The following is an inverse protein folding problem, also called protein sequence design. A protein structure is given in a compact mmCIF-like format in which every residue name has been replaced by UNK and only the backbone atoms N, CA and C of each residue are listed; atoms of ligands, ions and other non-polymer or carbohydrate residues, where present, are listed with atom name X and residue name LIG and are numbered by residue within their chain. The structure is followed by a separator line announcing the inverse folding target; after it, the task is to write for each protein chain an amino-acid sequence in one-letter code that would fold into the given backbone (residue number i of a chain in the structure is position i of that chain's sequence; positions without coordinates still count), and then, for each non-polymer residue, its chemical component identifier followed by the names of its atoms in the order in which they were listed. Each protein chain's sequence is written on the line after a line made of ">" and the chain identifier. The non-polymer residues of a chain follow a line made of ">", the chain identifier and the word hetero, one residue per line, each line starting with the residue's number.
data_IF_546844612604
#
_entry.id   IF_546844612604
#
_cell.length_a   1.000
_cell.length_b   1.000
_cell.length_c   1.000
_cell.angle_alpha   90.00
_cell.angle_beta   90.00
_cell.angle_gamma   90.00
#
_symmetry.space_group_name_H-M   'P 1'
#
loop_
_entity.id
_entity.type
_entity.pdbx_description
1 polymer ?
#
# COMPACT_ATOMS: atom_id res chain seq x y z
N UNK A 1 6.17 -20.64 -7.21
CA UNK A 1 5.29 -20.47 -7.95
C UNK A 1 5.35 -19.17 -7.49
N UNK A 2 5.22 -17.64 -8.88
CA UNK A 2 4.80 -16.47 -8.53
C UNK A 2 3.48 -16.31 -8.28
N UNK A 3 2.77 -15.59 -7.05
CA UNK A 3 1.64 -15.36 -7.28
C UNK A 3 0.92 -14.32 -8.19
N UNK A 4 0.15 -14.31 -9.49
CA UNK A 4 -0.40 -12.90 -9.93
C UNK A 4 -0.96 -12.30 -9.50
N UNK A 5 -0.88 -11.35 -9.01
CA UNK A 5 -1.12 -9.98 -8.27
C UNK A 5 -2.30 -9.36 -9.53
N UNK A 6 -3.80 -9.52 -8.60
CA UNK A 6 -5.08 -8.82 -9.27
C UNK A 6 -4.43 -7.45 -9.69
N UNK A 7 -4.77 -6.58 -11.12
CA UNK A 7 -4.53 -5.24 -11.11
C UNK A 7 -6.05 -4.66 -11.74
N UNK A 8 -6.04 -3.59 -10.94
CA UNK A 8 -7.36 -2.96 -10.53
C UNK A 8 -7.08 -1.99 -11.84
N UNK A 9 -8.28 -1.46 -12.32
CA UNK A 9 -7.95 -0.50 -13.71
C UNK A 9 -9.54 0.32 -13.54
N UNK A 10 -10.19 -0.42 -12.64
CA UNK A 10 -11.63 0.46 -13.07
C UNK A 10 -11.79 0.83 -11.51
N UNK A 11 -12.19 1.94 -11.65
CA UNK A 11 -13.25 2.41 -10.07
C UNK A 11 -13.73 1.61 -9.25
N UNK A 12 -15.26 1.03 -10.44
CA UNK A 12 -15.90 0.21 -9.27
C UNK A 12 -15.17 -1.25 -8.72
N UNK A 13 -13.46 -1.69 -9.72
CA UNK A 13 -13.31 -2.59 -8.99
C UNK A 13 -12.16 -2.38 -7.60
N UNK A 14 -11.89 -1.24 -7.51
CA UNK A 14 -11.51 -0.36 -6.10
C UNK A 14 -11.96 -0.19 -5.08
N UNK A 15 -13.42 0.20 -5.66
CA UNK A 15 -14.69 0.55 -4.40
C UNK A 15 -15.18 -1.01 -4.12
N UNK A 16 -15.17 -2.18 -4.91
CA UNK A 16 -15.49 -3.65 -4.72
C UNK A 16 -14.34 -3.77 -3.56
N UNK A 17 -13.27 -3.88 -4.29
CA UNK A 17 -12.23 -4.51 -3.00
C UNK A 17 -11.87 -4.13 -1.91
N UNK A 18 -12.10 -2.59 -1.68
CA UNK A 18 -12.25 -1.80 -0.80
C UNK A 18 -13.17 -2.17 0.82
N UNK A 19 -14.71 -2.51 -0.44
CA UNK A 19 -15.89 -3.08 0.68
C UNK A 19 -15.97 -4.34 1.36
N UNK A 20 -15.82 -5.08 -0.01
CA UNK A 20 -15.62 -6.64 -0.12
C UNK A 20 -14.75 -7.26 0.95
N UNK A 21 -13.29 -6.70 0.98
CA UNK A 21 -12.32 -7.23 2.10
C UNK A 21 -12.17 -7.19 3.42
N UNK A 22 -13.46 -8.00 3.86
CA UNK A 22 -13.53 -7.62 5.42
C UNK A 22 -12.91 -9.15 6.56
N UNK A 23 -12.47 -8.69 7.66
CA UNK A 23 -10.89 -8.68 8.76
C UNK A 23 -10.01 -9.40 7.89
N UNK A 24 -9.31 -8.61 6.79
CA UNK A 24 -7.92 -8.74 6.29
C UNK A 24 -7.28 -6.86 6.31
N UNK A 25 -6.52 -7.26 6.27
CA UNK A 25 -5.75 -5.60 5.69
C UNK A 25 -6.12 -5.89 4.03
N UNK A 26 -6.19 -4.53 3.23
CA UNK A 26 -6.31 -4.61 1.89
C UNK A 26 -4.91 -4.15 2.09
N UNK A 27 -4.39 -4.30 0.79
CA UNK A 27 -2.94 -3.56 0.26
C UNK A 27 -3.34 -2.94 -0.99
N UNK A 28 -3.26 -2.01 -1.53
CA UNK A 28 -3.33 -1.57 -2.63
C UNK A 28 -2.12 -0.99 -3.38
N UNK A 29 -1.08 -1.30 -3.88
CA UNK A 29 0.18 -0.58 -4.67
C UNK A 29 -0.89 0.28 -5.96
N UNK A 30 -0.47 1.75 -5.57
CA UNK A 30 -0.35 2.68 -6.96
C UNK A 30 0.51 2.66 -7.75
N UNK A 31 0.64 2.60 -8.65
CA UNK A 31 1.77 2.44 -9.57
C UNK A 31 1.98 2.07 -10.96
N UNK A 32 2.58 2.18 -12.11
CA UNK A 32 2.96 1.61 -13.02
C UNK A 32 3.43 0.72 -13.58
N UNK A 33 3.59 -0.56 -13.96
CA UNK A 33 3.53 -1.99 -14.33
C UNK A 33 5.43 -1.92 -15.34
N UNK A 34 5.52 -0.56 -15.38
CA UNK A 34 6.57 -0.65 -16.16
C UNK A 34 7.87 0.53 -15.46
N UNK A 35 7.24 0.74 -14.45
CA UNK A 35 8.27 1.71 -13.70
C UNK A 35 8.87 0.75 -12.77
N UNK A 36 10.52 1.13 -12.48
CA UNK A 36 11.35 0.51 -11.86
C UNK A 36 11.46 -0.22 -11.07
N UNK A 37 10.75 0.88 -9.70
CA UNK A 37 10.57 0.72 -8.14
C UNK A 37 9.61 0.28 -8.17
N UNK A 38 8.27 0.33 -8.83
CA UNK A 38 7.23 -0.22 -9.02
C UNK A 38 7.63 -2.07 -9.19
N UNK A 39 8.06 -2.10 -9.76
CA UNK A 39 8.26 -3.72 -10.37
C UNK A 39 9.13 -4.38 -9.19
N UNK A 40 10.33 -3.52 -8.76
CA UNK A 40 11.20 -4.54 -7.53
C UNK A 40 10.05 -4.71 -6.39
N UNK A 41 9.18 -3.64 -6.39
CA UNK A 41 8.01 -3.39 -4.98
C UNK A 41 6.82 -5.09 -5.32
N UNK A 42 6.44 -5.09 -6.77
CA UNK A 42 5.96 -5.92 -6.81
C UNK A 42 6.28 -7.66 -6.62
N UNK A 43 7.65 -7.62 -7.14
CA UNK A 43 8.55 -8.98 -6.70
C UNK A 43 8.41 -9.35 -5.45
N UNK A 44 8.46 -8.32 -4.27
CA UNK A 44 8.13 -8.56 -3.09
C UNK A 44 6.64 -8.91 -2.51
N UNK A 45 6.11 -8.13 -2.95
CA UNK A 45 4.28 -8.33 -2.74
C UNK A 45 4.01 -9.74 -3.36
N UNK A 46 4.26 -10.18 -4.71
CA UNK A 46 3.87 -11.25 -5.46
C UNK A 46 4.52 -12.83 -4.40
N UNK A 47 6.08 -12.24 -3.50
CA UNK A 47 6.49 -13.39 -3.23
C UNK A 47 6.07 -13.47 -1.78
N UNK A 48 5.46 -12.12 -1.09
CA UNK A 48 4.76 -12.49 0.28
C UNK A 48 3.06 -12.94 0.34
N UNK A 49 3.12 -12.72 -1.00
CA UNK A 49 1.37 -12.63 -0.77
C UNK A 49 0.49 -13.99 -0.32
N UNK A 50 1.28 -15.34 -0.25
CA UNK A 50 0.53 -16.30 0.15
C UNK A 50 1.03 -16.19 1.65
N UNK A 51 2.32 -15.41 1.97
CA UNK A 51 2.84 -15.75 3.40
C UNK A 51 1.16 -14.89 4.64
N UNK A 52 1.08 -13.70 3.82
CA UNK A 52 0.32 -12.79 4.50
C UNK A 52 -1.38 -13.45 4.56
N UNK A 53 -1.48 -14.16 3.38
CA UNK A 53 -3.05 -14.70 2.90
C UNK A 53 -4.12 -14.53 4.15
N UNK A 54 -3.59 -15.22 4.88
CA UNK A 54 -4.04 -15.24 6.20
C UNK A 54 -4.80 -14.01 6.78
N UNK A 55 -4.43 -12.82 6.68
CA UNK A 55 -5.04 -11.60 7.21
C UNK A 55 -4.12 -10.29 6.44
N UNK A 56 -4.05 -10.22 5.17
CA UNK A 56 -4.40 -9.55 4.17
C UNK A 56 -4.48 -9.72 2.52
N UNK A 57 -5.32 -9.36 2.09
CA UNK A 57 -5.00 -8.97 0.69
C UNK A 57 -4.13 -8.17 -0.54
N UNK A 58 -3.78 -8.13 -1.37
CA UNK A 58 -3.20 -7.37 -2.57
C UNK A 58 -3.07 -7.41 -3.44
N UNK A 59 -3.66 -6.37 -3.77
CA UNK A 59 -3.90 -5.82 -5.50
C UNK A 59 -2.77 -4.30 -5.81
N UNK A 60 -2.96 -4.49 -7.42
CA UNK A 60 -2.18 -3.49 -7.57
C UNK A 60 -2.84 -2.56 -8.65
N UNK A 61 -2.80 -1.39 -8.36
CA UNK A 61 -4.02 -0.19 -9.04
C UNK A 61 -2.85 0.76 -10.00
N UNK A 62 -3.41 0.51 -11.48
CA UNK A 62 -2.68 1.13 -12.47
C UNK A 62 -3.05 2.87 -12.32
N UNK A 63 -2.11 3.36 -11.97
CA UNK A 63 -2.36 4.87 -11.92
C UNK A 63 -3.28 5.61 -13.49
N UNK A 64 -2.32 5.02 -14.15
CA UNK A 64 -2.87 5.62 -15.68
C UNK A 64 -3.90 5.47 -16.10
N UNK A 65 -4.87 4.68 -15.27
CA UNK A 65 -6.04 4.37 -16.11
C UNK A 65 -6.95 5.31 -15.74
N UNK A 66 -7.85 6.21 -16.39
CA UNK A 66 -8.57 7.31 -16.53
C UNK A 66 -9.73 7.10 -15.11
N UNK A 67 -10.29 5.76 -15.19
CA UNK A 67 -11.16 5.30 -13.76
C UNK A 67 -10.79 5.86 -12.19
N UNK A 68 -9.50 5.07 -12.53
CA UNK A 68 -8.57 5.50 -11.22
C UNK A 68 -8.15 6.67 -10.91
N UNK A 69 -8.17 7.72 -11.73
CA UNK A 69 -7.82 8.77 -11.14
C UNK A 69 -8.29 9.78 -10.23
N UNK A 70 -9.62 9.11 -10.11
CA UNK A 70 -10.60 9.73 -8.81
C UNK A 70 -9.74 9.46 -7.39
N UNK A 71 -8.98 8.61 -7.33
CA UNK A 71 -8.70 7.64 -5.91
C UNK A 71 -6.72 8.97 -6.12
N UNK A 72 -5.96 8.69 -7.32
CA UNK A 72 -5.16 9.25 -7.69
C UNK A 72 -4.99 10.89 -7.06
N UNK A 73 -6.25 11.35 -7.03
CA UNK A 73 -6.54 12.48 -7.02
C UNK A 73 -6.67 12.64 -5.53
N UNK A 74 -7.80 11.69 -4.75
CA UNK A 74 -8.25 12.10 -3.92
C UNK A 74 -7.07 11.45 -2.31
N UNK A 75 -6.25 10.65 -2.52
CA UNK A 75 -5.03 9.93 -1.98
C UNK A 75 -3.68 10.77 -2.21
N UNK A 76 -4.01 12.19 -2.67
CA UNK A 76 -2.47 12.71 -3.45
C UNK A 76 -1.38 12.16 -3.94
N UNK A 77 -1.75 11.16 -4.96
CA UNK A 77 -0.70 10.33 -5.20
C UNK A 77 0.25 11.48 -5.86
N UNK A 78 1.37 11.77 -5.19
CA UNK A 78 2.50 12.70 -6.33
C UNK A 78 3.50 11.53 -7.04
N UNK A 79 3.56 10.50 -6.06
CA UNK A 79 5.06 9.63 -6.04
C UNK A 79 4.27 8.12 -6.55
N UNK A 80 5.06 7.28 -7.20
CA UNK A 80 4.94 5.65 -7.53
C UNK A 80 6.57 5.52 -6.89
N UNK A 81 6.18 3.75 -6.52
CA UNK A 81 4.98 3.55 -6.13
C UNK A 81 4.63 3.87 -5.04
N UNK A 82 3.10 4.02 -4.68
CA UNK A 82 2.39 4.60 -3.67
C UNK A 82 1.68 3.33 -3.01
N UNK A 83 1.36 2.73 -1.49
CA UNK A 83 1.23 1.53 -0.79
C UNK A 83 -0.09 2.00 0.23
N UNK A 84 -1.55 1.85 -0.40
CA UNK A 84 -2.16 2.35 0.87
C UNK A 84 -3.09 0.99 1.27
N UNK A 85 -3.52 1.15 2.95
CA UNK A 85 -4.00 -0.01 3.11
C UNK A 85 -4.92 0.25 3.81
N UNK A 86 -5.81 -1.05 3.91
CA UNK A 86 -7.32 -0.67 4.31
C UNK A 86 -7.83 -1.59 5.51
N UNK A 87 -8.56 -1.87 6.28
CA UNK A 87 -9.44 -2.54 6.58
C UNK A 87 -10.60 -2.14 7.62
N UNK A 88 -11.56 -3.65 6.89
CA UNK A 88 -13.04 -3.28 7.00
C UNK A 88 -13.47 -1.70 6.48
N UNK A 89 -13.19 -1.22 5.37
CA UNK A 89 -13.16 -0.20 4.09
C UNK A 89 -12.73 1.10 4.98
N UNK A 90 -12.03 0.75 6.24
CA UNK A 90 -11.38 2.24 7.14
C UNK A 90 -10.06 2.08 6.76
N UNK A 91 -9.36 3.15 5.67
CA UNK A 91 -8.47 4.11 5.29
C UNK A 91 -7.55 4.03 6.61
N UNK A 92 -6.49 2.73 6.87
CA UNK A 92 -5.45 2.28 7.77
C UNK A 92 -4.16 3.20 7.46
N UNK A 93 -3.56 4.31 8.35
CA UNK A 93 -2.98 5.31 8.59
C UNK A 93 -1.69 4.32 9.28
N UNK A 94 0.00 4.76 8.64
CA UNK A 94 1.21 4.56 9.51
C UNK A 94 1.85 5.95 10.03
N UNK A 95 1.87 5.73 11.23
CA UNK A 95 3.38 6.81 11.53
C UNK A 95 4.61 6.00 11.45
N UNK A 96 5.28 6.79 10.36
CA UNK A 96 6.54 6.03 10.12
C UNK A 96 7.65 7.45 10.60
N UNK A 97 7.36 8.06 11.17
CA UNK A 97 7.97 9.66 11.72
C UNK A 97 8.19 10.16 10.59
N UNK A 98 7.64 10.01 9.37
CA UNK A 98 7.11 10.77 8.40
C UNK A 98 5.93 12.40 8.21
N UNK A 99 5.99 13.31 7.61
CA UNK A 99 4.74 14.61 7.46
C UNK A 99 3.71 13.17 6.96
N UNK A 100 3.59 12.19 6.61
CA UNK A 100 2.63 11.89 5.72
C UNK A 100 2.18 10.41 6.14
N UNK A 101 1.63 10.37 7.03
CA UNK A 101 1.08 8.59 7.42
C UNK A 101 -0.10 8.09 6.23
N UNK A 102 -0.45 8.80 5.44
CA UNK A 102 -1.74 7.95 4.68
C UNK A 102 -1.72 7.03 3.53
N UNK A 103 0.25 7.04 3.30
CA UNK A 103 0.37 6.28 2.20
C UNK A 103 1.98 5.82 2.59
N UNK A 104 2.05 4.60 2.37
CA UNK A 104 3.39 4.17 2.09
C UNK A 104 3.96 4.63 0.61
N UNK A 105 5.30 5.23 0.62
CA UNK A 105 5.73 5.84 -0.50
C UNK A 105 7.16 5.32 -0.99
N UNK A 106 7.27 4.29 -1.94
CA UNK A 106 8.50 3.64 -2.54
C UNK A 106 8.60 2.47 -2.03
N UNK A 107 9.59 1.52 -2.58
CA UNK A 107 9.24 0.08 -2.13
C UNK A 107 9.88 -0.52 -0.89
N UNK A 108 9.57 -1.37 0.02
CA UNK A 108 9.94 -2.09 0.67
C UNK A 108 11.58 -2.40 0.50
N UNK A 109 12.59 -2.25 1.07
CA UNK A 109 13.67 -3.09 1.52
C UNK A 109 14.09 -5.13 1.28
N UNK A 110 13.22 -5.43 2.20
CA UNK A 110 13.26 -6.76 1.89
C UNK A 110 12.15 -7.22 1.77
N UNK A 111 11.67 -8.54 2.20
CA UNK A 111 9.83 -9.38 2.04
C UNK A 111 10.03 -8.79 3.73
N UNK A 112 10.49 -9.29 4.73
CA UNK A 112 10.09 -9.27 5.84
C UNK A 112 9.73 -7.69 6.55
N UNK A 113 10.34 -6.73 5.67
CA UNK A 113 9.81 -5.18 6.19
C UNK A 113 7.92 -5.32 6.00
N UNK A 114 7.81 -5.64 4.54
CA UNK A 114 6.44 -5.94 3.87
C UNK A 114 5.65 -6.54 5.20
N UNK A 115 6.03 -7.54 5.29
CA UNK A 115 5.12 -8.72 6.24
C UNK A 115 4.92 -7.53 7.89
N UNK A 116 5.89 -7.39 8.40
CA UNK A 116 5.81 -6.29 9.95
C UNK A 116 4.90 -5.35 9.78
N UNK A 117 5.49 -4.56 8.61
CA UNK A 117 4.35 -3.53 8.18
C UNK A 117 2.97 -4.25 8.60
N UNK A 118 2.54 -4.71 7.38
CA UNK A 118 0.98 -5.34 7.46
C UNK A 118 0.21 -6.27 8.66
N UNK A 119 1.26 -6.74 9.45
CA UNK A 119 1.16 -7.47 10.58
C UNK A 119 1.13 -6.07 11.83
N UNK A 120 1.53 -5.12 11.63
CA UNK A 120 1.76 -4.12 12.41
C UNK A 120 0.25 -3.85 12.45
N UNK A 121 -0.09 -3.23 10.88
CA UNK A 121 -1.30 -2.79 10.64
C UNK A 121 -2.45 -3.68 11.20
N UNK A 122 -2.84 -5.23 10.77
CA UNK A 122 -4.03 -5.95 11.27
C UNK A 122 -3.89 -6.11 12.56
N UNK A 123 -2.70 -6.14 13.23
CA UNK A 123 -2.82 -6.33 14.54
C UNK A 123 -3.36 -4.78 15.52
N UNK A 124 -3.00 -3.80 15.13
CA UNK A 124 -3.66 -2.50 14.86
C UNK A 124 -5.14 -2.50 15.03
N UNK A 125 -5.68 -2.82 14.06
CA UNK A 125 -6.74 -2.81 13.08
C UNK A 125 -8.32 -3.75 13.66
N UNK A 126 -6.87 -4.80 14.32
CA UNK A 126 -8.01 -5.84 15.46
C UNK A 126 -8.00 -5.09 16.46
N UNK A 127 -7.57 -4.11 16.99
CA UNK A 127 -7.82 -3.31 17.81
C UNK A 127 -8.70 -2.14 17.97
N UNK A 128 -9.04 -2.20 16.96
CA UNK A 128 -9.60 -0.88 16.56
C UNK A 128 -9.10 1.04 16.57
N UNK A 129 -7.75 0.59 16.25
CA UNK A 129 -6.97 1.82 15.96
C UNK A 129 -6.90 1.76 14.58
N UNK A 130 -7.08 3.00 14.03
CA UNK A 130 -7.27 4.01 13.19
C UNK A 130 -5.84 4.30 12.49
N UNK A 131 -4.60 4.52 13.04
CA UNK A 131 -2.87 4.86 13.01
C UNK A 131 -2.53 3.79 13.75
N UNK A 132 -1.24 2.88 13.49
CA UNK A 132 -0.44 2.56 14.01
C UNK A 132 1.25 2.76 13.85
N UNK A 133 2.00 2.59 14.81
CA UNK A 133 3.70 2.91 14.83
C UNK A 133 3.94 1.84 13.96
N UNK A 134 5.07 3.05 12.72
CA UNK A 134 5.74 1.64 12.04
C UNK A 134 6.66 0.72 12.98
N UNK A 135 6.76 -0.44 12.74
CA UNK A 135 7.38 -1.58 13.17
C UNK A 135 9.54 -1.51 12.71
N UNK A 136 9.07 -1.26 11.74
CA UNK A 136 10.63 -0.74 11.18
C UNK A 136 11.72 0.09 11.73
N UNK A 137 12.76 -0.31 11.70
CA UNK A 137 13.63 0.96 12.00
C UNK A 137 13.60 1.90 11.18
N UNK A 138 14.39 3.08 11.50
CA UNK A 138 14.34 4.63 10.28
C UNK A 138 15.39 4.14 9.40
N UNK A 139 16.34 3.47 9.08
CA UNK A 139 16.86 3.13 7.87
C UNK A 139 16.20 2.31 7.19
N UNK A 140 15.13 1.73 7.11
CA UNK A 140 14.22 0.90 6.63
C UNK A 140 13.44 1.53 5.79
N UNK A 141 12.82 2.90 6.83
CA UNK A 141 12.03 3.13 6.21
C UNK A 141 12.50 4.24 5.01
N UNK A 142 11.66 3.94 3.76
CA UNK A 142 11.99 4.89 2.27
C UNK A 142 11.93 5.94 2.50
N UNK A 143 12.91 6.84 2.37
CA UNK A 143 13.50 8.46 2.27
C UNK A 143 12.84 8.86 0.77
N UNK A 144 11.81 9.71 1.32
CA UNK A 144 11.87 10.93 -0.35
C UNK A 144 11.69 12.15 0.17
N UNK A 145 12.74 12.69 -0.57
CA UNK A 145 12.40 14.35 -0.49
C UNK A 145 11.18 14.62 -1.22
N UNK A 146 10.22 14.88 -0.39
CA UNK A 146 9.12 15.81 -1.18
C UNK A 146 9.70 17.36 -1.89
N UNK A 147 9.91 17.07 -2.37
CA UNK A 147 10.21 18.90 -3.61
C UNK A 147 8.82 19.04 -3.46
N UNK A 148 9.19 20.01 -2.26
CA UNK A 148 8.10 21.42 -2.32
C UNK A 148 8.76 22.47 -3.06
N UNK A 149 8.02 22.30 -4.17
CA UNK A 149 8.01 23.34 -5.35
C UNK A 149 8.04 25.14 -4.25
N UNK A 150 9.08 25.50 -3.43
CA UNK A 150 8.79 27.01 -2.70
C UNK A 150 7.87 27.50 -3.97
N UNK A 151 5.66 27.80 -3.28
CA UNK A 151 5.74 28.57 -4.17
C UNK A 151 5.93 30.16 -3.34
#
# INVERSE_FOLDING_TARGET
>A
MSYLLPTLTRKKEVDTIIRDTIDKVLVLRFGRADDAVCLQLDDILAKTAREVSKFATVALVDVDSDDVQVYVKYFDITLIPSTIFFFNAHHMKMDSGTADHTKWVGAFHEKQDFIDVVEAIFRGAMKGKLIVNCPLPPERIPKYQLLYKDV
#
